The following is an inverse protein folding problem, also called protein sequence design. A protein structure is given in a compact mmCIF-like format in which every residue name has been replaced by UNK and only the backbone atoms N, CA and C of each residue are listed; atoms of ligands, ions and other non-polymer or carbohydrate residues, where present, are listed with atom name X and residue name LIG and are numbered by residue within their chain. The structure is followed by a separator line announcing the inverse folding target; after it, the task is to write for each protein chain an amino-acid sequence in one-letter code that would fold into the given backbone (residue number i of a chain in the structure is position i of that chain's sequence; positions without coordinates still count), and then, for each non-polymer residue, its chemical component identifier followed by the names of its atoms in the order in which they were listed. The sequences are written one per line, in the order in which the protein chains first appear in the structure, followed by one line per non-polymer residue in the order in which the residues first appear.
data_IF_542535571889
#
_entry.id   IF_542535571889
#
_cell.length_a   1.000
_cell.length_b   1.000
_cell.length_c   1.000
_cell.angle_alpha   90.00
_cell.angle_beta   90.00
_cell.angle_gamma   90.00
#
_symmetry.space_group_name_H-M   'P 1'
#
loop_
_entity.id
_entity.type
_entity.pdbx_description
1 polymer ?
#
# COMPACT_ATOMS: atom_id res chain seq x y z
N UNK A 1 26.06 10.93 0.40
CA UNK A 1 24.94 11.23 -0.40
C UNK A 1 24.11 9.86 -0.80
N UNK A 2 24.83 8.60 -0.40
CA UNK A 2 24.36 7.28 -1.08
C UNK A 2 22.95 6.43 -0.39
N UNK A 3 23.07 6.56 1.09
CA UNK A 3 21.91 5.73 1.84
C UNK A 3 20.44 6.21 0.87
N UNK A 4 20.40 7.43 0.69
CA UNK A 4 19.09 8.15 0.22
C UNK A 4 18.54 7.88 -1.29
N UNK A 5 19.51 7.62 -1.94
CA UNK A 5 19.61 7.14 -3.27
C UNK A 5 19.13 5.83 -3.13
N UNK A 6 19.79 4.76 -2.48
CA UNK A 6 19.50 3.36 -2.60
C UNK A 6 17.88 3.22 -1.95
N UNK A 7 17.55 4.15 -1.00
CA UNK A 7 16.63 3.56 -0.42
C UNK A 7 14.92 4.45 -1.62
N UNK A 8 15.56 5.32 -2.30
CA UNK A 8 14.54 6.04 -3.51
C UNK A 8 14.23 4.86 -4.91
N UNK A 9 15.78 4.31 -4.76
CA UNK A 9 15.44 3.09 -5.78
C UNK A 9 14.53 1.78 -5.25
N UNK A 10 14.59 1.43 -3.81
CA UNK A 10 13.90 0.41 -3.69
C UNK A 10 12.09 1.38 -3.98
N UNK A 11 11.92 2.49 -3.30
CA UNK A 11 10.49 2.45 -3.26
C UNK A 11 9.97 2.51 -5.12
N UNK A 12 11.07 3.06 -5.39
CA UNK A 12 10.75 2.97 -7.26
C UNK A 12 10.55 1.64 -7.57
N UNK A 13 10.94 0.65 -7.14
CA UNK A 13 11.13 -0.70 -7.35
C UNK A 13 9.38 -1.06 -6.72
N UNK A 14 8.89 -0.83 -5.88
CA UNK A 14 7.69 -0.86 -5.25
C UNK A 14 6.75 -0.65 -6.19
N UNK A 15 6.61 0.39 -7.14
CA UNK A 15 5.70 0.57 -7.90
C UNK A 15 4.32 1.61 -7.38
N UNK A 16 4.64 2.65 -6.77
CA UNK A 16 4.27 3.32 -5.50
C UNK A 16 3.04 4.00 -6.37
N UNK A 17 2.62 3.77 -7.63
CA UNK A 17 1.22 4.40 -8.17
C UNK A 17 0.51 3.26 -8.32
N UNK A 18 0.89 1.67 -8.38
CA UNK A 18 -0.05 0.85 -7.85
C UNK A 18 -0.17 0.27 -6.56
N UNK A 19 0.49 0.42 -5.90
CA UNK A 19 -0.10 1.00 -4.31
C UNK A 19 -0.96 1.43 -3.82
N UNK A 20 -0.69 3.01 -4.52
CA UNK A 20 -1.57 3.84 -4.01
C UNK A 20 -3.41 3.83 -5.02
N UNK A 21 -2.92 3.09 -5.82
CA UNK A 21 -4.06 2.47 -6.54
C UNK A 21 -4.86 1.35 -5.72
N UNK A 22 -4.03 0.75 -5.34
CA UNK A 22 -4.84 -0.62 -4.30
C UNK A 22 -5.35 0.07 -2.89
N UNK A 23 -4.81 0.66 -2.40
CA UNK A 23 -5.18 1.21 -1.12
C UNK A 23 -6.25 2.25 -1.56
N UNK A 24 -6.33 3.16 -2.48
CA UNK A 24 -7.65 4.30 -2.60
C UNK A 24 -8.89 3.15 -3.26
N UNK A 25 -8.80 2.38 -3.71
CA UNK A 25 -9.96 1.02 -4.16
C UNK A 25 -10.40 0.48 -3.02
N UNK A 26 -9.76 0.12 -2.11
CA UNK A 26 -9.72 -0.76 -0.71
C UNK A 26 -10.21 0.20 0.18
N UNK A 27 -10.17 1.30 0.14
CA UNK A 27 -10.76 1.91 1.57
C UNK A 27 -12.38 2.05 1.30
N UNK A 28 -13.13 2.35 -0.02
CA UNK A 28 -14.10 2.61 -0.12
C UNK A 28 -14.41 1.41 -0.40
N UNK A 29 -13.86 -0.01 -0.88
CA UNK A 29 -14.56 -0.74 -0.60
C UNK A 29 -14.78 -1.46 1.09
N UNK A 30 -14.02 -1.59 2.13
CA UNK A 30 -14.59 -1.69 3.25
C UNK A 30 -15.31 -0.53 4.10
N UNK A 31 -15.60 0.75 3.44
CA UNK A 31 -16.83 1.67 4.13
C UNK A 31 -17.75 1.04 3.63
N UNK A 32 -18.04 0.24 2.21
CA UNK A 32 -19.27 -0.21 1.83
C UNK A 32 -19.63 -1.19 2.24
N UNK A 33 -18.47 -2.30 2.93
CA UNK A 33 -18.71 -3.84 3.95
C UNK A 33 -18.87 -3.44 5.50
N UNK A 34 -19.08 -2.29 5.84
CA UNK A 34 -19.60 -1.89 7.55
C UNK A 34 -20.74 -1.12 7.17
N UNK A 35 -20.96 -0.51 5.83
CA UNK A 35 -21.87 0.10 6.01
C UNK A 35 -21.54 1.46 6.52
N UNK A 36 -21.00 1.87 6.65
CA UNK A 36 -20.13 3.09 7.17
C UNK A 36 -18.88 3.29 7.36
N UNK A 37 -18.03 4.48 8.63
CA UNK A 37 -16.51 4.26 8.63
C UNK A 37 -16.00 3.38 9.11
N UNK A 38 -14.81 2.44 8.50
CA UNK A 38 -14.82 1.63 9.32
C UNK A 38 -13.58 1.96 10.45
N UNK A 39 -13.36 1.87 11.28
CA UNK A 39 -12.73 2.01 12.26
C UNK A 39 -11.18 2.23 12.06
N UNK A 40 -10.55 3.54 12.30
CA UNK A 40 -9.41 3.84 11.91
C UNK A 40 -8.25 2.67 11.69
N UNK A 41 -8.36 1.47 13.95
CA UNK A 41 -7.27 0.67 13.56
C UNK A 41 -7.53 -0.24 12.96
N UNK A 42 -8.69 -0.66 11.74
CA UNK A 42 -8.78 -1.58 11.13
C UNK A 42 -7.98 -0.60 9.89
N UNK A 43 -8.22 0.52 9.62
CA UNK A 43 -7.63 0.92 7.73
C UNK A 43 -6.22 0.86 7.90
N UNK A 44 -5.93 1.51 8.52
CA UNK A 44 -4.29 1.56 9.42
C UNK A 44 -3.57 0.03 9.26
N UNK A 45 -3.97 -0.40 9.88
CA UNK A 45 -3.37 -2.26 9.98
C UNK A 45 -3.74 -2.93 8.08
N UNK A 46 -4.82 -3.03 8.12
CA UNK A 46 -5.38 -3.32 6.83
C UNK A 46 -4.10 -2.92 5.42
N UNK A 47 -3.76 -0.95 5.74
CA UNK A 47 -3.02 -0.26 4.69
C UNK A 47 -1.48 -1.06 5.08
N UNK A 48 -0.83 -0.95 6.40
CA UNK A 48 0.26 -1.60 6.99
C UNK A 48 0.24 -3.00 5.63
N UNK A 49 -0.56 -3.94 6.04
CA UNK A 49 -0.38 -5.09 5.01
C UNK A 49 -0.85 -5.42 3.90
N UNK A 50 -1.45 -4.15 3.36
CA UNK A 50 -1.36 -4.21 1.88
C UNK A 50 -0.38 -3.67 1.05
N UNK A 51 0.55 -2.23 1.86
CA UNK A 51 1.69 -1.69 2.00
C UNK A 51 2.93 -3.14 1.22
N UNK A 52 3.11 -3.64 2.78
CA UNK A 52 3.72 -4.91 2.78
C UNK A 52 3.59 -5.90 1.74
N UNK A 53 2.26 -6.26 1.27
CA UNK A 53 2.33 -7.42 0.14
C UNK A 53 2.15 -7.35 -0.95
N UNK A 54 2.02 -5.82 -1.45
CA UNK A 54 2.11 -5.47 -2.60
C UNK A 54 3.66 -4.86 -3.18
N UNK A 55 4.20 -4.23 -2.09
CA UNK A 55 5.65 -4.39 -2.35
C UNK A 55 6.34 -5.47 -2.49
N UNK A 56 6.47 -6.42 -2.13
CA UNK A 56 6.48 -8.03 -2.08
C UNK A 56 6.40 -8.68 -3.75
N UNK A 57 4.77 -8.17 -4.12
CA UNK A 57 4.02 -8.72 -5.32
C UNK A 57 5.34 -7.59 -6.49
N UNK A 58 4.91 -6.60 -6.29
CA UNK A 58 5.54 -6.02 -7.20
C UNK A 58 7.33 -5.95 -7.38
N UNK A 59 8.30 -6.19 -6.33
CA UNK A 59 9.68 -6.69 -6.44
C UNK A 59 9.71 -8.22 -7.16
N UNK A 60 8.47 -9.14 -7.23
CA UNK A 60 8.78 -10.60 -7.63
C UNK A 60 8.53 -10.45 -9.19
N UNK A 61 7.35 -9.15 -9.34
CA UNK A 61 6.64 -8.86 -10.71
C UNK A 61 7.55 -8.16 -11.45
N UNK A 62 9.08 -8.03 -11.25
CA UNK A 62 9.83 -7.34 -12.29
C UNK A 62 10.23 -7.96 -13.92
#
# INVERSE_FOLDING_TARGET
MTILRFAFDYLTLMKPSIILLLLVTTLPAMVLAEEGWPGWGLVSSTFFGLILSAGGAAAINM
#
